data_IF_737892866990
#
_entry.id   IF_737892866990
#
_cell.length_a   1.000
_cell.length_b   1.000
_cell.length_c   1.000
_cell.angle_alpha   90.00
_cell.angle_beta   90.00
_cell.angle_gamma   90.00
#
_symmetry.space_group_name_H-M   'P 1'
#
loop_
_entity.id
_entity.type
_entity.pdbx_description
1 polymer ?
#
# COMPACT_ATOMS: atom_id res chain seq x y z
N UNK A 1 12.28 46.73 -20.10
CA UNK A 1 11.92 46.46 -19.28
C UNK A 1 10.58 46.06 -19.04
N UNK A 2 10.77 44.34 -19.79
CA UNK A 2 9.33 43.21 -19.35
C UNK A 2 8.72 43.65 -18.10
N UNK A 3 7.41 44.21 -17.64
CA UNK A 3 6.82 43.96 -16.55
C UNK A 3 6.43 42.80 -16.50
N UNK A 4 7.24 41.87 -15.55
CA UNK A 4 6.44 40.24 -15.09
C UNK A 4 5.03 40.20 -14.73
N UNK A 5 3.97 40.64 -15.68
CA UNK A 5 2.73 40.63 -14.12
C UNK A 5 2.69 39.56 -13.88
N UNK A 6 2.82 39.99 -12.37
CA UNK A 6 2.38 39.10 -11.28
C UNK A 6 1.00 38.89 -11.58
N UNK A 7 0.51 37.88 -12.08
CA UNK A 7 -0.83 36.92 -11.85
C UNK A 7 -1.60 36.56 -10.73
N UNK A 8 -2.02 36.80 -10.34
CA UNK A 8 -2.36 36.33 -9.12
C UNK A 8 -3.31 34.83 -9.00
N UNK A 9 -4.11 34.69 -10.18
CA UNK A 9 -4.97 33.21 -10.31
C UNK A 9 -3.77 32.15 -10.85
N UNK A 10 -2.73 32.70 -12.13
CA UNK A 10 -1.73 31.41 -12.39
C UNK A 10 -0.89 31.03 -10.93
N UNK A 11 -0.11 31.69 -10.10
CA UNK A 11 0.73 31.07 -9.15
C UNK A 11 0.42 30.96 -8.00
N UNK A 12 -1.18 31.85 -7.42
CA UNK A 12 -1.70 30.80 -6.31
C UNK A 12 -2.73 29.96 -6.78
N UNK A 13 -3.30 29.98 -7.95
CA UNK A 13 -3.89 28.90 -7.75
C UNK A 13 -3.43 27.29 -8.32
N UNK A 14 -2.01 27.56 -9.09
CA UNK A 14 -1.15 26.58 -9.47
C UNK A 14 -0.46 26.20 -7.85
N UNK A 15 -0.18 26.51 -7.06
CA UNK A 15 0.15 26.25 -5.74
C UNK A 15 -0.87 25.40 -4.64
N UNK A 16 -2.04 26.40 -4.95
CA UNK A 16 -3.07 25.57 -4.15
C UNK A 16 -3.71 24.10 -4.70
N UNK A 17 -3.85 24.04 -5.96
CA UNK A 17 -3.88 22.84 -6.56
C UNK A 17 -2.54 22.01 -6.45
N UNK A 18 -1.67 22.59 -6.47
CA UNK A 18 -0.39 21.30 -6.25
C UNK A 18 -0.70 21.02 -4.45
N UNK A 19 -0.96 21.61 -3.82
CA UNK A 19 -0.08 21.69 -2.24
C UNK A 19 -2.13 20.61 -2.13
N UNK A 20 -3.16 20.45 -2.73
CA UNK A 20 -4.44 19.40 -2.79
C UNK A 20 -4.17 18.59 -3.59
N UNK A 21 -3.46 18.63 -4.48
CA UNK A 21 -2.81 17.18 -5.14
C UNK A 21 -2.20 15.98 -4.15
N UNK A 22 -0.76 16.92 -3.60
CA UNK A 22 0.23 16.38 -2.16
C UNK A 22 -0.73 16.07 -1.25
N UNK A 23 -1.49 16.67 -0.37
CA UNK A 23 -2.49 15.96 0.58
C UNK A 23 -3.68 14.80 -0.14
N UNK A 24 -3.90 14.67 -1.42
CA UNK A 24 -4.32 13.47 -2.43
C UNK A 24 -3.57 12.44 -1.97
N UNK A 25 -2.38 12.46 -2.79
CA UNK A 25 -1.05 11.41 -2.61
C UNK A 25 -0.62 10.89 -2.10
N UNK A 26 -0.91 11.93 -0.18
CA UNK A 26 -0.25 11.75 1.06
C UNK A 26 -1.18 10.59 1.05
N UNK A 27 -2.39 10.79 1.71
CA UNK A 27 -3.58 9.90 1.75
C UNK A 27 -3.46 8.79 1.13
N UNK A 28 -3.79 8.24 -0.23
CA UNK A 28 -3.70 7.44 -1.10
C UNK A 28 -2.49 6.77 -0.71
N UNK A 29 -1.69 7.25 -1.19
CA UNK A 29 -0.63 6.44 -0.40
C UNK A 29 -0.27 5.56 1.37
N UNK A 30 -0.92 6.01 2.00
CA UNK A 30 -1.27 5.43 3.53
C UNK A 30 -1.99 4.47 3.17
N UNK A 31 -3.43 4.65 2.35
CA UNK A 31 -4.39 3.70 2.38
C UNK A 31 -3.79 2.59 1.34
N UNK A 32 -3.08 2.68 0.24
CA UNK A 32 -2.21 1.78 -0.23
C UNK A 32 -1.38 0.85 -0.04
N UNK A 33 -0.28 1.16 1.33
CA UNK A 33 -0.20 0.40 2.71
C UNK A 33 -0.51 -0.13 3.42
N UNK A 34 -1.78 -0.25 3.83
CA UNK A 34 -2.89 -0.50 4.99
C UNK A 34 -3.52 -1.62 4.26
N UNK A 35 -3.62 -0.93 2.74
CA UNK A 35 -4.46 -2.32 1.87
C UNK A 35 -3.61 -3.69 2.10
N UNK A 36 -1.91 -3.11 1.03
CA UNK A 36 -0.74 -4.56 1.13
C UNK A 36 -0.83 -4.99 2.46
N UNK A 37 -1.11 -4.49 3.79
CA UNK A 37 -0.15 -5.05 5.07
C UNK A 37 -1.34 -5.27 5.41
N UNK A 38 -3.35 -5.13 5.12
CA UNK A 38 -4.16 -6.05 5.66
C UNK A 38 -4.22 -7.30 4.57
N UNK A 39 -3.89 -7.30 3.32
CA UNK A 39 -3.85 -8.29 2.55
C UNK A 39 -2.31 -9.55 2.98
N UNK A 40 -1.05 -9.24 3.58
CA UNK A 40 -0.07 -9.71 3.48
C UNK A 40 -0.48 -10.46 5.00
N UNK A 41 -1.15 -9.53 6.19
CA UNK A 41 -1.64 -9.84 7.81
C UNK A 41 -2.70 -11.28 7.65
N UNK A 42 -3.89 -10.97 6.32
CA UNK A 42 -4.31 -12.25 6.05
C UNK A 42 -3.89 -13.43 5.58
N UNK A 43 -3.19 -13.22 4.61
CA UNK A 43 -2.80 -14.32 3.91
C UNK A 43 -2.18 -15.54 5.18
N UNK A 44 -1.13 -14.61 6.15
CA UNK A 44 -0.35 -14.90 7.30
C UNK A 44 -0.95 -15.77 8.09
N UNK A 45 -2.16 -15.05 8.75
CA UNK A 45 -3.30 -15.68 9.18
C UNK A 45 -3.93 -17.17 9.00
N UNK A 46 -4.41 -16.67 7.45
CA UNK A 46 -4.78 -18.32 7.10
C UNK A 46 -3.76 -19.28 7.32
N UNK A 47 -2.31 -19.03 6.58
CA UNK A 47 -1.63 -19.87 6.37
C UNK A 47 -1.04 -20.53 8.19
N UNK A 48 -1.01 -19.99 9.24
CA UNK A 48 -1.11 -20.12 10.62
C UNK A 48 -1.63 -21.24 11.03
N UNK A 49 -3.69 -21.17 10.72
CA UNK A 49 -4.35 -21.76 11.22
C UNK A 49 -4.62 -22.66 10.02
N UNK A 50 -4.22 -22.79 9.15
CA UNK A 50 -3.78 -24.37 8.01
C UNK A 50 -2.54 -24.98 8.42
N UNK A 51 -1.41 -24.47 9.13
CA UNK A 51 -0.81 -25.04 10.01
C UNK A 51 -0.98 -25.54 11.05
N UNK A 52 -1.93 -24.89 11.82
CA UNK A 52 -2.20 -25.72 13.31
C UNK A 52 -3.46 -27.17 12.74
N UNK A 53 -3.85 -26.57 11.79
CA UNK A 53 -4.97 -27.85 11.02
C UNK A 53 -3.77 -29.40 10.64
N UNK A 54 -2.64 -29.19 10.31
CA UNK A 54 -1.50 -30.09 10.54
C UNK A 54 -1.90 -30.06 8.76
N UNK A 55 -1.80 -28.94 8.34
CA UNK A 55 -2.23 -29.38 6.33
C UNK A 55 -0.69 -29.08 6.06
N UNK A 56 -0.45 -30.08 5.11
CA UNK A 56 0.79 -30.24 4.29
C UNK A 56 1.45 -28.70 4.02
N UNK A 57 2.68 -28.63 4.37
CA UNK A 57 3.34 -27.20 3.82
C UNK A 57 3.39 -27.03 2.44
N UNK A 58 3.23 -28.06 1.27
CA UNK A 58 3.25 -27.67 0.34
C UNK A 58 2.10 -27.28 -0.54
N UNK A 59 0.80 -27.77 0.62
CA UNK A 59 -0.68 -27.60 -0.38
C UNK A 59 -0.93 -25.76 0.54
N UNK A 60 -0.45 -25.91 1.37
CA UNK A 60 -0.32 -24.34 2.28
C UNK A 60 0.21 -23.09 1.13
N UNK A 61 1.32 -23.58 1.01
CA UNK A 61 2.50 -23.10 -0.30
C UNK A 61 1.60 -22.40 -1.43
N UNK A 62 0.79 -23.62 -2.43
CA UNK A 62 -0.07 -23.73 -3.32
C UNK A 62 -0.85 -22.78 -3.33
N UNK A 63 -2.03 -22.98 -2.35
CA UNK A 63 -3.11 -21.92 -2.17
C UNK A 63 -2.81 -20.63 -0.83
N UNK A 64 -1.61 -20.32 -0.89
CA UNK A 64 -1.18 -18.97 -0.06
C UNK A 64 -0.25 -18.13 -0.72
N UNK A 65 0.18 -18.89 -1.62
CA UNK A 65 1.55 -18.22 -2.32
C UNK A 65 2.50 -17.90 -1.73
N UNK A 66 2.44 -18.11 -0.44
CA UNK A 66 3.52 -17.83 0.55
C UNK A 66 4.75 -18.94 0.14
N UNK A 67 6.31 -19.07 -0.24
CA UNK A 67 7.27 -19.86 0.06
C UNK A 67 7.17 -20.96 0.91
N UNK A 68 8.19 -22.21 1.15
CA UNK A 68 7.63 -22.52 2.03
C UNK A 68 8.57 -22.66 3.53
N UNK A 69 9.19 -21.83 3.24
CA UNK A 69 10.47 -21.28 4.01
C UNK A 69 9.77 -19.88 4.85
N UNK A 70 8.83 -19.15 4.32
CA UNK A 70 7.79 -18.24 4.68
C UNK A 70 6.84 -18.72 6.17
N UNK A 71 6.19 -20.10 5.53
CA UNK A 71 5.19 -21.09 6.42
C UNK A 71 6.45 -21.56 7.39
N UNK A 72 7.30 -21.84 7.65
CA UNK A 72 8.51 -22.70 8.40
C UNK A 72 8.23 -21.86 9.46
N UNK A 73 8.63 -20.15 9.07
CA UNK A 73 8.92 -19.16 10.49
C UNK A 73 7.81 -18.62 11.29
N UNK A 74 6.33 -18.63 10.24
CA UNK A 74 4.69 -18.60 11.03
C UNK A 74 4.67 -19.49 11.99
#
# INVERSE_FOLDING_TARGET
>A
MAAKYFNPYTDFGYEQYKKSLVQYLEVRNVFDTAFEEGEKSGIEKVAKALKEQNIAIEIIAESTGLSQEAIQRI
#
